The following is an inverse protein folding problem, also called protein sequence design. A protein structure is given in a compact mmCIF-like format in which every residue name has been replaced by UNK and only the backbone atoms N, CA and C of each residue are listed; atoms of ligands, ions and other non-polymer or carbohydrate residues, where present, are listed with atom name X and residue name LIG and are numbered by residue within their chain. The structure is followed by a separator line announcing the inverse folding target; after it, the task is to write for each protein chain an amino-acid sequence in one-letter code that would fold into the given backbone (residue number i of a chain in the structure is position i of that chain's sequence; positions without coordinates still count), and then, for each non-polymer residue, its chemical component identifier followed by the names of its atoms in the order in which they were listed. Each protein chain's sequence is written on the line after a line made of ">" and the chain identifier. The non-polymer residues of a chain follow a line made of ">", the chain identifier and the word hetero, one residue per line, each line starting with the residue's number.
data_IF_876815229980
#
_entry.id   IF_876815229980
#
_cell.length_a   1.000
_cell.length_b   1.000
_cell.length_c   1.000
_cell.angle_alpha   90.00
_cell.angle_beta   90.00
_cell.angle_gamma   90.00
#
_symmetry.space_group_name_H-M   'P 1'
#
loop_
_entity.id
_entity.type
_entity.pdbx_description
1 polymer ?
#
# COMPACT_ATOMS: atom_id res chain seq x y z
N UNK A 1 5.02 6.08 -14.02
CA UNK A 1 6.18 6.77 -13.55
C UNK A 1 6.68 6.70 -12.41
N UNK A 2 6.03 7.15 -11.22
CA UNK A 2 6.41 6.95 -10.03
C UNK A 2 6.90 5.70 -9.13
N UNK A 3 5.47 4.57 -9.85
CA UNK A 3 5.52 3.20 -9.50
C UNK A 3 7.81 3.07 -9.49
N UNK A 4 7.68 3.05 -11.23
CA UNK A 4 8.58 2.07 -11.92
C UNK A 4 9.79 3.46 -10.97
N UNK A 5 9.95 4.33 -10.82
CA UNK A 5 10.84 5.26 -10.24
C UNK A 5 11.46 4.52 -8.91
N UNK A 6 10.13 4.08 -7.85
CA UNK A 6 10.17 3.82 -6.89
C UNK A 6 11.18 2.47 -6.48
N UNK A 7 11.12 1.63 -8.15
CA UNK A 7 11.68 0.34 -7.93
C UNK A 7 13.07 0.54 -8.97
N UNK A 8 13.30 1.49 -9.82
CA UNK A 8 14.44 1.20 -10.08
C UNK A 8 15.69 1.97 -9.58
N UNK A 9 14.94 3.47 -9.06
CA UNK A 9 15.88 4.41 -8.28
C UNK A 9 16.32 4.53 -6.81
N UNK A 10 17.13 3.73 -6.21
CA UNK A 10 17.40 3.26 -4.86
C UNK A 10 17.47 4.38 -3.64
N UNK A 11 18.64 5.68 -4.33
CA UNK A 11 18.11 6.95 -3.56
C UNK A 11 16.58 7.49 -3.36
N UNK A 12 16.52 7.32 -4.60
CA UNK A 12 14.62 8.03 -4.35
C UNK A 12 14.10 7.29 -3.63
N UNK A 13 13.95 6.06 -3.63
CA UNK A 13 13.23 5.22 -3.08
C UNK A 13 13.55 5.39 -1.46
N UNK A 14 14.97 5.64 -0.73
CA UNK A 14 15.58 6.29 0.03
C UNK A 14 14.43 7.06 1.17
N UNK A 15 15.26 8.65 -0.01
CA UNK A 15 14.47 9.43 0.41
C UNK A 15 13.05 9.57 0.34
N UNK A 16 11.75 8.98 -0.34
CA UNK A 16 10.63 8.77 0.03
C UNK A 16 10.55 8.11 1.17
N UNK A 17 11.24 6.66 1.76
CA UNK A 17 11.35 6.42 3.07
C UNK A 17 11.18 7.27 4.24
N UNK A 18 12.55 8.00 4.34
CA UNK A 18 13.03 9.14 4.67
C UNK A 18 11.86 9.92 5.30
N UNK A 19 11.15 10.27 4.55
CA UNK A 19 10.21 11.56 3.92
C UNK A 19 8.42 10.63 4.83
N UNK A 20 8.38 9.43 4.41
CA UNK A 20 7.81 9.13 4.59
C UNK A 20 7.38 7.75 5.87
N UNK A 21 7.76 8.33 7.35
CA UNK A 21 7.93 7.24 8.20
C UNK A 21 6.66 6.24 8.74
N UNK A 22 5.72 7.43 8.41
CA UNK A 22 4.17 6.64 9.25
C UNK A 22 3.53 6.58 7.61
N UNK A 23 2.78 5.70 6.70
CA UNK A 23 1.88 5.72 5.83
C UNK A 23 0.39 5.70 6.74
N UNK A 24 -0.61 6.60 6.31
CA UNK A 24 -2.15 6.09 6.63
C UNK A 24 -2.71 6.15 5.28
N UNK A 25 -3.37 4.95 4.69
CA UNK A 25 -4.63 5.01 3.38
C UNK A 25 -5.52 4.73 4.12
N UNK A 26 -6.43 5.68 3.79
CA UNK A 26 -8.39 6.01 4.07
C UNK A 26 -8.57 4.98 2.89
N UNK A 27 -10.09 4.57 3.24
CA UNK A 27 -10.67 4.12 1.89
C UNK A 27 -10.19 3.04 1.38
N UNK A 28 -9.20 1.90 2.00
CA UNK A 28 -8.15 1.07 1.22
C UNK A 28 -9.15 0.24 0.20
N UNK A 29 -10.45 0.16 0.57
CA UNK A 29 -11.23 -0.88 -0.50
C UNK A 29 -11.05 -0.54 -1.57
N UNK A 30 -11.38 0.71 -2.32
CA UNK A 30 -11.25 1.67 -3.91
C UNK A 30 -9.67 1.87 -4.21
N UNK A 31 -8.77 1.08 -3.41
CA UNK A 31 -7.08 0.99 -3.92
C UNK A 31 -7.59 0.11 -4.75
N UNK A 32 -6.61 0.39 -6.22
CA UNK A 32 -6.28 -0.32 -7.19
C UNK A 32 -4.92 -1.50 -7.04
N UNK A 33 -4.71 -2.50 -7.47
CA UNK A 33 -3.12 -2.69 -7.27
C UNK A 33 -1.78 -2.11 -7.66
N UNK A 34 -1.89 -0.91 -8.53
CA UNK A 34 -0.99 0.07 -8.76
C UNK A 34 -0.62 1.02 -7.70
N UNK A 35 -2.05 1.45 -6.93
CA UNK A 35 -1.70 2.25 -5.70
C UNK A 35 -1.20 1.45 -5.09
N UNK A 36 -1.60 0.03 -4.58
CA UNK A 36 -0.96 -0.71 -3.43
C UNK A 36 0.31 -0.68 -3.73
N UNK A 37 0.75 -1.09 -4.91
CA UNK A 37 2.04 -1.60 -4.97
C UNK A 37 2.99 -0.33 -4.56
N UNK A 38 2.73 0.66 -4.65
CA UNK A 38 3.17 1.84 -4.48
C UNK A 38 4.15 2.08 -2.74
N UNK A 39 2.39 1.43 -2.23
CA UNK A 39 2.76 1.99 -0.69
C UNK A 39 3.29 0.73 -0.17
N UNK A 40 3.42 -0.84 -0.51
CA UNK A 40 4.29 -1.47 -0.52
C UNK A 40 5.64 -1.55 -0.85
N UNK A 41 5.91 -0.96 -2.11
CA UNK A 41 7.60 -0.60 -2.32
C UNK A 41 8.12 0.13 -1.50
N UNK A 42 7.00 1.43 -0.84
CA UNK A 42 8.03 2.12 0.07
C UNK A 42 8.17 1.63 1.47
N UNK A 43 6.52 0.60 1.68
CA UNK A 43 7.34 -0.34 3.38
C UNK A 43 7.66 -1.80 3.51
N UNK A 44 7.89 -2.45 2.54
CA UNK A 44 7.75 -4.04 2.01
C UNK A 44 9.95 -4.21 2.86
N UNK A 45 10.56 -3.49 3.00
CA UNK A 45 11.60 -3.88 3.58
C UNK A 45 11.99 -3.34 4.52
N UNK A 46 11.28 -2.61 6.05
CA UNK A 46 11.23 -1.93 7.08
C UNK A 46 10.89 -2.79 7.67
N UNK A 47 12.01 -3.03 8.99
CA UNK A 47 11.80 -3.96 10.22
C UNK A 47 11.02 -4.03 10.71
N UNK A 48 10.14 -2.93 11.04
CA UNK A 48 8.75 -2.48 11.47
C UNK A 48 7.57 -0.89 10.62
N UNK A 49 7.04 -1.82 9.68
CA UNK A 49 6.92 -1.32 8.74
C UNK A 49 5.36 -0.48 9.43
N UNK A 50 5.77 0.97 9.63
CA UNK A 50 4.22 1.74 10.53
C UNK A 50 3.52 2.46 9.06
N UNK A 51 2.35 1.64 9.27
CA UNK A 51 1.51 1.42 7.58
C UNK A 51 0.15 0.76 8.98
N UNK A 52 -0.96 2.01 8.26
CA UNK A 52 -2.02 1.64 8.72
C UNK A 52 -2.76 1.95 7.62
N UNK A 53 -3.78 0.36 7.66
CA UNK A 53 -4.99 1.10 6.40
C UNK A 53 -6.12 0.95 7.00
N UNK A 54 -6.93 2.04 6.44
CA UNK A 54 -8.79 1.84 6.96
C UNK A 54 -9.30 1.03 5.40
N UNK A 55 -10.30 0.86 5.60
CA UNK A 55 -11.63 0.19 5.19
C UNK A 55 -12.70 -0.14 5.40
N UNK A 56 -13.86 -0.32 4.65
CA UNK A 56 -15.01 -0.91 5.05
C UNK A 56 -15.71 -2.02 3.93
N UNK A 57 -16.13 -2.86 4.24
CA UNK A 57 -16.15 -4.42 3.34
C UNK A 57 -17.72 -4.06 3.02
N UNK A 58 -18.79 -3.76 3.28
CA UNK A 58 -19.87 -3.57 3.30
C UNK A 58 -20.16 -2.32 2.14
N UNK A 59 -19.26 -1.67 1.92
CA UNK A 59 -18.89 -0.36 1.14
C UNK A 59 -18.42 -0.74 -0.12
N UNK A 60 -18.03 -2.06 -0.22
CA UNK A 60 -17.41 -2.69 -1.92
C UNK A 60 -17.70 -2.90 -2.65
N UNK A 61 -18.88 -1.62 -3.07
CA UNK A 61 -20.10 -1.30 -3.75
C UNK A 61 -19.04 -1.32 -5.47
N UNK A 62 -17.99 -0.55 -5.45
CA UNK A 62 -17.09 -0.70 -6.61
C UNK A 62 -16.13 -1.94 -7.37
N UNK A 63 -16.84 -3.57 -6.67
CA UNK A 63 -16.20 -4.74 -7.21
C UNK A 63 -15.84 -4.74 -9.03
N UNK A 64 -16.84 -4.57 -9.57
CA UNK A 64 -16.99 -4.19 -10.90
C UNK A 64 -16.04 -3.15 -11.94
N UNK A 65 -14.79 -2.56 -10.86
CA UNK A 65 -14.32 -1.70 -11.42
C UNK A 65 -12.64 -2.26 -11.23
N UNK A 66 -12.54 -3.26 -10.44
CA UNK A 66 -10.88 -4.12 -9.76
C UNK A 66 -10.50 -3.47 -8.96
N UNK A 67 -11.84 -2.73 -8.11
CA UNK A 67 -11.34 -2.99 -6.43
C UNK A 67 -11.63 -4.21 -5.91
N UNK A 68 -10.53 -4.84 -5.52
CA UNK A 68 -10.98 -6.76 -5.21
C UNK A 68 -10.78 -6.25 -3.67
N UNK A 69 -11.35 -6.65 -2.91
CA UNK A 69 -11.44 -7.00 -1.53
C UNK A 69 -10.32 -7.96 -1.08
N UNK A 70 -9.99 -8.92 -1.64
CA UNK A 70 -9.05 -9.97 -1.63
C UNK A 70 -7.38 -8.66 -1.40
N UNK A 71 -7.43 -7.47 -2.19
CA UNK A 71 -6.59 -6.68 -2.12
C UNK A 71 -6.11 -6.17 -0.68
N UNK A 72 -7.18 -6.06 0.13
CA UNK A 72 -7.02 -5.38 1.73
C UNK A 72 -6.41 -6.94 2.30
N UNK A 73 -7.09 -8.03 2.21
CA UNK A 73 -7.16 -9.23 3.23
C UNK A 73 -5.53 -9.55 2.82
N UNK A 74 -5.09 -9.68 1.45
CA UNK A 74 -3.46 -9.92 1.04
C UNK A 74 -2.83 -8.87 1.69
N UNK A 75 -3.38 -7.76 1.73
CA UNK A 75 -2.47 -6.62 2.44
C UNK A 75 -2.10 -6.86 3.81
N UNK A 76 -3.34 -6.83 4.28
CA UNK A 76 -3.67 -7.08 5.56
C UNK A 76 -2.53 -7.97 6.71
N UNK A 77 -3.05 -9.25 5.56
CA UNK A 77 -1.92 -10.95 5.61
C UNK A 77 -0.46 -10.65 5.81
N UNK A 78 0.03 -9.74 4.69
CA UNK A 78 1.22 -9.75 4.26
C UNK A 78 2.14 -8.63 5.45
N UNK A 79 1.06 -7.61 6.12
CA UNK A 79 1.91 -6.75 7.31
C UNK A 79 1.57 -7.44 8.60
N UNK A 80 0.78 -8.73 9.05
CA UNK A 80 0.05 -8.73 10.21
C UNK A 80 0.78 -9.27 11.27
N UNK A 81 2.29 -9.65 10.70
CA UNK A 81 3.74 -10.53 11.43
C UNK A 81 4.90 -10.04 11.56
N UNK A 82 4.88 -8.66 10.69
CA UNK A 82 5.88 -7.69 10.82
C UNK A 82 5.77 -6.42 11.79
#
# INVERSE_FOLDING_TARGET
>A
MVREKLREDAHFLALIREQYQFILVDEFQDTNGLQASIVDLIMRDQEQPNILVVGDDEQSIYRFQGAVMENIINFCDTYKEK
#
